data_IF_133955282674
#
_entry.id   IF_133955282674
#
_cell.length_a   1.000
_cell.length_b   1.000
_cell.length_c   1.000
_cell.angle_alpha   90.00
_cell.angle_beta   90.00
_cell.angle_gamma   90.00
#
_symmetry.space_group_name_H-M   'P 1'
#
loop_
_entity.id
_entity.type
_entity.pdbx_description
1 polymer ?
#
# COMPACT_ATOMS: atom_id res chain seq x y z
N UNK A 1 -19.24 -13.17 14.36
CA UNK A 1 -17.93 -13.82 13.89
C UNK A 1 -17.47 -13.11 12.59
N UNK A 2 -16.46 -12.42 12.78
CA UNK A 2 -16.18 -11.33 11.87
C UNK A 2 -15.62 -11.60 10.24
N UNK A 3 -15.89 -11.49 8.92
CA UNK A 3 -15.23 -12.01 8.33
C UNK A 3 -14.55 -10.51 7.40
N UNK A 4 -13.61 -10.70 6.28
CA UNK A 4 -12.98 -9.82 6.11
C UNK A 4 -14.43 -8.71 5.21
N UNK A 5 -15.18 -9.18 4.28
CA UNK A 5 -16.39 -8.25 4.25
C UNK A 5 -17.12 -7.31 5.12
N UNK A 6 -16.84 -7.94 6.77
CA UNK A 6 -18.02 -7.25 7.44
C UNK A 6 -16.38 -5.98 8.10
N UNK A 7 -15.69 -6.19 7.88
CA UNK A 7 -14.24 -5.16 8.44
C UNK A 7 -13.96 -4.68 7.39
N UNK A 8 -13.90 -4.52 6.16
CA UNK A 8 -13.23 -3.66 5.46
C UNK A 8 -13.89 -2.60 4.82
N UNK A 9 -15.37 -2.50 4.63
CA UNK A 9 -16.04 -1.20 4.13
C UNK A 9 -16.22 -0.31 5.68
N UNK A 10 -16.46 -0.80 6.96
CA UNK A 10 -16.43 -0.11 8.07
C UNK A 10 -14.83 0.50 8.37
N UNK A 11 -13.71 0.08 8.12
CA UNK A 11 -12.44 0.25 8.15
C UNK A 11 -12.00 1.39 7.65
N UNK A 12 -12.72 2.17 6.43
CA UNK A 12 -12.47 2.78 5.43
C UNK A 12 -12.42 4.01 5.96
N UNK A 13 -13.86 4.09 6.71
CA UNK A 13 -14.32 5.35 7.49
C UNK A 13 -13.85 5.72 8.73
N UNK A 14 -13.41 4.55 9.16
CA UNK A 14 -12.18 4.54 10.51
C UNK A 14 -10.98 5.43 10.13
N UNK A 15 -10.69 4.94 9.07
CA UNK A 15 -8.97 5.29 8.47
C UNK A 15 -9.21 6.76 7.99
N UNK A 16 -10.52 7.16 6.95
CA UNK A 16 -10.65 8.18 6.98
C UNK A 16 -11.00 9.49 7.95
N UNK A 17 -11.11 9.17 8.72
CA UNK A 17 -11.87 9.67 10.05
C UNK A 17 -9.81 10.10 10.87
N UNK A 18 -9.55 9.44 10.62
CA UNK A 18 -8.32 9.23 11.01
C UNK A 18 -6.48 10.07 10.61
N UNK A 19 -7.17 9.89 9.28
CA UNK A 19 -5.88 10.22 8.55
C UNK A 19 -6.25 11.75 7.59
N UNK A 20 -7.48 11.53 7.60
CA UNK A 20 -8.56 12.49 6.99
C UNK A 20 -8.42 12.16 5.47
N UNK A 21 -7.88 12.96 4.44
CA UNK A 21 -7.06 12.76 3.09
C UNK A 21 -6.49 11.87 2.37
N UNK A 22 -7.17 10.39 2.52
CA UNK A 22 -6.50 9.48 1.57
C UNK A 22 -7.43 8.97 0.70
N UNK A 23 -6.36 8.04 -0.49
CA UNK A 23 -6.72 7.46 -1.20
C UNK A 23 -6.92 5.68 -1.05
N UNK A 24 -7.90 4.98 -0.78
CA UNK A 24 -7.03 3.35 -0.84
C UNK A 24 -7.55 2.93 -2.02
N UNK A 25 -6.44 1.76 -2.10
CA UNK A 25 -6.41 1.14 -3.60
C UNK A 25 -6.28 -0.65 -3.03
N UNK A 26 -7.85 -1.29 -2.87
CA UNK A 26 -7.58 -2.78 -2.91
C UNK A 26 -6.70 -3.56 -3.52
N UNK A 27 -6.24 -4.87 -2.99
CA UNK A 27 -5.99 -6.14 -4.04
C UNK A 27 -4.87 -6.00 -4.49
N UNK A 28 -3.75 -5.32 -4.41
CA UNK A 28 -2.67 -4.59 -4.85
C UNK A 28 -2.06 -5.92 -4.71
N UNK A 29 -1.37 -6.25 -5.67
CA UNK A 29 -0.29 -7.48 -6.10
C UNK A 29 0.81 -6.91 -5.73
N UNK A 30 1.90 -7.24 -4.89
CA UNK A 30 3.20 -7.00 -4.65
C UNK A 30 4.26 -7.89 -3.88
N UNK A 31 5.22 -8.36 -5.45
CA UNK A 31 6.08 -9.45 -5.53
C UNK A 31 5.45 -10.62 -5.15
N UNK A 32 5.58 -11.44 -4.04
CA UNK A 32 4.83 -12.61 -3.67
C UNK A 32 3.65 -12.20 -2.83
N UNK A 33 3.21 -11.68 -2.67
CA UNK A 33 1.71 -11.14 -1.69
C UNK A 33 1.08 -10.48 -2.08
N UNK A 34 -0.39 -10.26 -1.68
CA UNK A 34 -1.61 -9.28 -2.19
C UNK A 34 -1.74 -8.30 -1.04
N UNK A 35 -1.72 -6.80 -0.94
CA UNK A 35 -1.88 -6.04 -0.20
C UNK A 35 -3.07 -6.48 -0.13
N UNK A 36 -4.20 -6.43 0.84
CA UNK A 36 -5.61 -6.38 0.93
C UNK A 36 -5.98 -5.04 0.99
N UNK A 37 -5.70 -3.76 1.94
CA UNK A 37 -5.65 -2.73 1.00
C UNK A 37 -4.23 -1.77 1.11
N UNK A 38 -4.14 -0.83 0.14
CA UNK A 38 -2.95 0.43 0.33
C UNK A 38 -3.77 1.61 0.71
N UNK A 39 -3.31 1.94 1.68
CA UNK A 39 -3.97 3.45 2.29
C UNK A 39 -2.59 4.86 1.56
N UNK A 40 -3.05 5.87 0.55
CA UNK A 40 -2.02 6.30 0.52
C UNK A 40 -2.56 7.78 0.88
N UNK A 41 -1.60 8.45 1.80
CA UNK A 41 -1.74 9.79 2.25
C UNK A 41 -0.94 10.94 1.39
N UNK A 42 -0.82 11.78 1.79
CA UNK A 42 -0.14 13.05 1.22
C UNK A 42 1.65 12.88 0.97
N UNK A 43 2.15 12.12 1.76
CA UNK A 43 3.29 11.54 1.63
C UNK A 43 3.74 10.54 1.86
N UNK A 44 2.70 9.43 2.06
CA UNK A 44 3.07 8.29 2.62
C UNK A 44 2.38 7.14 2.18
N UNK A 45 2.41 6.06 2.11
CA UNK A 45 1.49 4.84 1.61
C UNK A 45 1.79 3.86 2.74
N UNK A 46 0.70 3.25 3.09
CA UNK A 46 0.16 2.58 3.90
C UNK A 46 0.59 1.51 3.39
N UNK A 47 0.38 0.36 3.78
CA UNK A 47 -0.04 -1.19 3.59
C UNK A 47 -0.85 -1.81 4.87
N UNK A 48 -2.03 -2.40 4.96
CA UNK A 48 -2.80 -2.82 5.79
C UNK A 48 -3.28 -4.03 5.08
N UNK A 49 -3.03 -5.21 6.33
CA UNK A 49 -3.32 -6.67 5.92
C UNK A 49 -4.22 -7.07 6.94
N UNK A 50 -6.10 -7.42 6.41
CA UNK A 50 -6.68 -7.69 7.70
C UNK A 50 -6.73 -9.21 7.77
N UNK A 51 -7.04 -9.43 8.90
CA UNK A 51 -7.09 -10.92 9.50
C UNK A 51 -8.13 -11.08 10.35
N UNK A 52 -9.35 -11.35 9.86
CA UNK A 52 -10.77 -12.22 10.10
C UNK A 52 -10.71 -12.80 11.32
N UNK A 53 -11.79 -13.25 11.82
CA UNK A 53 -11.43 -14.57 12.73
C UNK A 53 -11.65 -15.51 12.15
N UNK A 54 -11.95 -15.96 11.03
CA UNK A 54 -11.88 -17.11 10.47
C UNK A 54 -10.17 -17.14 9.83
N UNK A 55 -9.47 -16.34 9.72
CA UNK A 55 -8.00 -16.62 9.50
C UNK A 55 -7.19 -17.11 10.12
N UNK A 56 -5.88 -17.75 8.99
CA UNK A 56 -4.66 -18.65 9.93
C UNK A 56 -3.51 -17.65 9.70
N UNK A 57 -2.45 -17.76 10.41
CA UNK A 57 -1.43 -16.49 10.43
C UNK A 57 -0.62 -17.39 9.90
N UNK A 58 -0.65 -18.55 8.99
CA UNK A 58 0.33 -19.18 8.31
C UNK A 58 1.33 -18.81 7.10
N UNK A 59 0.46 -17.52 6.73
CA UNK A 59 1.27 -16.97 5.70
C UNK A 59 1.66 -15.51 6.10
N UNK A 60 1.14 -14.82 7.10
CA UNK A 60 1.28 -13.70 8.08
C UNK A 60 3.38 -13.06 7.84
N UNK A 61 3.92 -14.49 8.46
CA UNK A 61 5.19 -14.25 8.35
C UNK A 61 5.74 -13.89 6.95
N UNK A 62 5.62 -14.28 6.04
CA UNK A 62 6.05 -13.86 4.34
C UNK A 62 5.15 -12.72 4.27
N UNK A 63 4.00 -12.38 4.57
CA UNK A 63 3.72 -10.94 4.30
C UNK A 63 4.34 -10.45 5.05
N UNK A 64 4.71 -10.18 6.00
CA UNK A 64 5.25 -9.22 6.86
C UNK A 64 6.47 -8.60 5.82
N UNK A 65 7.15 -9.97 5.64
CA UNK A 65 8.58 -9.49 5.08
C UNK A 65 8.02 -9.01 3.83
N UNK A 66 6.89 -8.75 3.01
CA UNK A 66 6.97 -8.31 1.49
C UNK A 66 6.18 -7.19 2.09
N UNK A 67 5.60 -7.02 2.92
CA UNK A 67 4.84 -5.59 3.50
C UNK A 67 5.53 -4.39 3.63
N UNK A 68 6.98 -5.21 4.64
CA UNK A 68 8.21 -4.32 5.29
C UNK A 68 8.99 -3.61 3.94
N UNK A 69 9.11 -4.64 2.86
CA UNK A 69 9.85 -4.03 1.41
C UNK A 69 9.15 -2.71 0.74
N UNK A 70 7.46 -2.62 1.04
CA UNK A 70 6.78 -1.80 -0.11
C UNK A 70 6.29 -0.55 0.50
N UNK A 71 6.46 -0.75 2.21
CA UNK A 71 5.43 0.54 2.41
C UNK A 71 5.91 1.47 3.23
N UNK A 72 5.60 2.26 3.68
CA UNK A 72 6.53 3.77 4.60
C UNK A 72 5.71 2.96 5.72
N UNK A 73 4.49 2.86 6.18
CA UNK A 73 4.28 1.90 7.41
C UNK A 73 3.39 1.53 7.17
N UNK A 74 2.97 0.25 7.81
CA UNK A 74 2.23 -0.96 7.98
C UNK A 74 1.31 -1.22 8.90
N UNK A 75 0.08 -1.33 8.74
CA UNK A 75 -0.92 -2.17 9.37
C UNK A 75 -1.08 -3.74 9.34
N UNK A 76 -1.70 -4.20 10.72
CA UNK A 76 -2.38 -5.52 10.88
C UNK A 76 -4.19 -4.91 11.57
N UNK A 77 -4.97 -5.60 10.60
CA UNK A 77 -6.06 -5.42 11.64
C UNK A 77 -6.48 -6.70 11.89
N UNK A 78 -6.57 -6.85 13.29
CA UNK A 78 -7.50 -8.04 13.97
C UNK A 78 -8.27 -8.08 14.25
N UNK A 79 -9.53 -9.52 13.89
CA UNK A 79 -10.56 -9.94 14.45
C UNK A 79 -10.45 -10.06 16.28
N UNK A 80 -11.33 -10.21 17.07
CA UNK A 80 -11.38 -10.23 18.42
C UNK A 80 -10.48 -11.13 18.69
N UNK A 81 -10.40 -12.78 18.04
CA UNK A 81 -9.68 -13.96 18.60
C UNK A 81 -8.67 -14.08 18.48
N UNK A 82 -7.91 -12.99 17.46
CA UNK A 82 -6.77 -12.97 16.84
C UNK A 82 -5.85 -11.91 17.44
N UNK A 83 -6.81 -10.72 18.09
CA UNK A 83 -6.01 -9.36 19.10
C UNK A 83 -4.92 -10.20 20.18
N UNK A 84 -5.19 -11.15 20.59
CA UNK A 84 -4.61 -11.62 21.73
C UNK A 84 -3.20 -12.08 21.57
N UNK A 85 -2.84 -12.44 20.10
CA UNK A 85 -1.46 -12.71 19.80
C UNK A 85 -0.89 -12.19 18.75
N UNK A 86 -1.28 -11.04 18.30
CA UNK A 86 -0.99 -9.91 16.81
C UNK A 86 0.51 -9.70 17.10
N UNK A 87 0.41 -8.87 18.48
CA UNK A 87 1.53 -8.49 18.83
C UNK A 87 2.90 -9.34 18.80
N UNK A 88 2.51 -10.18 18.63
CA UNK A 88 4.13 -11.32 18.56
C UNK A 88 4.41 -11.62 17.24
N UNK A 89 3.31 -11.51 16.39
CA UNK A 89 3.93 -11.76 15.20
C UNK A 89 4.09 -10.52 14.14
N UNK A 90 4.03 -9.42 14.54
CA UNK A 90 3.95 -8.11 13.51
C UNK A 90 5.22 -7.33 14.70
N UNK A 91 6.26 -6.94 13.42
CA UNK A 91 7.36 -5.87 13.72
C UNK A 91 6.76 -5.04 14.73
N UNK A 92 7.52 -4.36 15.80
CA UNK A 92 6.80 -3.40 16.82
C UNK A 92 6.83 -1.65 15.93
N UNK A 93 7.21 -2.00 14.60
CA UNK A 93 7.44 -0.96 13.50
C UNK A 93 5.16 -0.55 12.85
N UNK A 94 5.30 -2.07 12.85
CA UNK A 94 3.94 -2.27 12.50
C UNK A 94 2.51 -1.05 13.76
N UNK A 95 1.42 -0.76 13.03
CA UNK A 95 0.31 -0.18 13.88
C UNK A 95 -0.37 -1.72 13.95
N UNK A 96 -0.95 -1.51 14.98
CA UNK A 96 -2.44 -2.79 15.54
C UNK A 96 -3.68 -2.20 15.30
N UNK A 97 -4.35 -2.34 14.63
CA UNK A 97 -6.48 -2.04 14.98
C UNK A 97 -6.81 -3.40 15.07
N UNK A 98 -7.67 -3.37 16.38
CA UNK A 98 -8.51 -4.29 16.38
C UNK A 98 -9.77 -3.97 15.85
N UNK A 99 -10.63 -5.59 15.50
CA UNK A 99 -12.15 -4.86 14.99
C UNK A 99 -12.90 -5.59 15.68
N UNK A 100 -13.80 -5.23 16.51
CA UNK A 100 -14.62 -5.83 17.50
C UNK A 100 -16.21 -5.83 17.07
N UNK A 101 -17.14 -6.97 17.17
CA UNK A 101 -18.51 -7.04 16.86
C UNK A 101 -19.60 -5.98 18.13
N UNK A 102 -19.90 -5.45 17.68
CA UNK A 102 -20.75 -4.63 18.98
C UNK A 102 -22.38 -4.25 18.57
N UNK A 103 -23.35 -5.48 18.89
CA UNK A 103 -24.22 -5.35 18.01
C UNK A 103 -24.59 -6.09 16.52
N UNK A 104 -24.84 -5.28 15.88
CA UNK A 104 -24.51 -5.24 14.25
C UNK A 104 -23.93 -4.84 13.51
N UNK A 105 -22.63 -4.09 14.71
CA UNK A 105 -22.34 -2.87 14.09
C UNK A 105 -20.81 -3.57 13.64
N UNK A 106 -19.72 -3.35 13.96
CA UNK A 106 -17.97 -2.87 13.13
C UNK A 106 -17.32 -1.85 14.18
N UNK A 107 -16.71 -1.93 15.32
CA UNK A 107 -15.94 -1.00 15.76
C UNK A 107 -14.44 -0.99 15.97
N UNK A 108 -13.58 -0.03 15.82
CA UNK A 108 -12.20 -0.39 15.68
C UNK A 108 -11.44 0.37 16.57
N UNK A 109 -10.31 -0.39 17.15
CA UNK A 109 -9.68 0.23 18.25
C UNK A 109 -8.23 -0.03 17.95
N UNK A 110 -7.58 1.42 18.22
CA UNK A 110 -5.74 1.26 17.28
C UNK A 110 -5.03 1.19 18.96
N UNK A 111 -4.60 -0.26 19.03
CA UNK A 111 -3.57 -0.89 20.15
C UNK A 111 -2.60 -0.24 20.49
N UNK A 112 -1.84 -0.42 18.82
CA UNK A 112 -0.78 0.53 18.57
C UNK A 112 -0.97 1.27 17.29
N UNK A 113 -0.04 2.51 17.27
CA UNK A 113 -0.07 3.32 16.25
C UNK A 113 1.46 3.02 15.57
N UNK A 114 1.33 2.87 14.38
CA UNK A 114 2.31 2.46 13.02
C UNK A 114 3.31 4.08 13.64
N UNK A 115 4.82 3.24 12.97
CA UNK A 115 5.82 3.77 12.94
C UNK A 115 6.68 3.51 11.52
N UNK A 116 7.43 4.54 11.28
CA UNK A 116 8.02 4.70 10.24
C UNK A 116 9.10 2.98 10.22
N UNK A 117 8.66 2.37 9.23
CA UNK A 117 9.03 1.10 8.92
C UNK A 117 10.46 1.25 8.32
N UNK A 118 11.52 0.81 8.64
CA UNK A 118 13.20 0.52 8.33
C UNK A 118 13.34 -0.15 7.61
N UNK A 119 12.54 -1.03 6.94
CA UNK A 119 13.04 -2.33 6.33
C UNK A 119 12.45 -1.79 4.86
N UNK A 120 11.41 -0.77 4.69
CA UNK A 120 11.23 -0.34 3.23
C UNK A 120 12.56 -0.36 2.24
N UNK A 121 12.46 -0.65 0.87
CA UNK A 121 12.96 -0.89 0.22
C UNK A 121 12.30 0.28 -1.37
N UNK A 122 13.38 1.13 -1.61
CA UNK A 122 12.58 2.50 -2.48
C UNK A 122 12.22 1.43 -4.04
N UNK A 123 13.31 0.55 -4.20
CA UNK A 123 13.29 0.01 -5.85
C UNK A 123 11.76 -0.82 -5.79
N UNK A 124 11.22 -1.82 -4.22
CA UNK A 124 10.25 -2.33 -4.25
C UNK A 124 8.88 -0.99 -4.21
N UNK A 125 8.82 -0.24 -3.63
CA UNK A 125 7.99 0.93 -3.10
C UNK A 125 7.68 1.40 -4.49
N UNK A 126 8.69 1.58 -5.38
CA UNK A 126 8.28 2.11 -7.09
C UNK A 126 7.68 1.24 -7.74
N UNK A 127 7.70 -0.03 -7.42
CA UNK A 127 7.29 -1.28 -8.49
C UNK A 127 5.32 -1.32 -7.74
N UNK A 128 4.94 -0.45 -6.75
CA UNK A 128 3.48 0.04 -6.61
C UNK A 128 3.09 0.76 -8.17
N UNK A 129 3.92 1.32 -8.29
CA UNK A 129 3.59 2.57 -9.81
C UNK A 129 3.46 1.47 -11.04
N UNK A 130 2.35 1.96 -11.65
CA UNK A 130 2.36 1.27 -13.32
C UNK A 130 3.38 1.96 -14.21
N UNK A 131 3.39 1.70 -15.42
CA UNK A 131 4.52 2.44 -16.38
C UNK A 131 4.33 3.61 -16.99
N UNK A 132 3.22 4.10 -17.30
CA UNK A 132 2.73 5.55 -17.28
C UNK A 132 3.22 6.64 -16.54
N UNK A 133 2.64 6.13 -15.00
CA UNK A 133 2.98 6.73 -13.79
C UNK A 133 4.48 7.32 -13.40
N UNK A 134 5.55 6.27 -13.67
CA UNK A 134 6.79 6.19 -13.57
C UNK A 134 7.45 7.23 -14.93
N UNK A 135 6.66 7.04 -16.18
CA UNK A 135 7.22 8.01 -16.96
C UNK A 135 6.75 9.30 -16.85
N UNK A 136 6.01 9.45 -16.42
CA UNK A 136 5.18 11.06 -15.77
C UNK A 136 5.75 11.64 -15.03
N UNK A 137 6.53 10.78 -13.43
CA UNK A 137 8.04 11.03 -12.80
C UNK A 137 8.67 11.14 -13.75
N UNK A 138 9.01 10.70 -14.81
CA UNK A 138 10.11 10.84 -15.66
C UNK A 138 10.04 12.21 -15.74
N UNK A 139 8.80 12.78 -16.55
CA UNK A 139 8.65 13.84 -17.13
C UNK A 139 8.61 14.98 -15.90
N UNK A 140 7.96 15.18 -14.90
CA UNK A 140 8.23 16.08 -13.92
C UNK A 140 9.64 16.29 -13.19
N UNK A 141 10.32 15.22 -13.22
CA UNK A 141 11.95 15.55 -12.91
C UNK A 141 13.04 15.84 -13.93
N UNK A 142 12.24 16.13 -15.31
CA UNK A 142 13.07 16.20 -16.39
C UNK A 142 14.20 15.43 -17.14
N UNK A 143 14.14 13.70 -17.19
CA UNK A 143 14.60 12.78 -17.13
C UNK A 143 14.43 12.33 -18.48
N UNK A 144 15.46 11.61 -19.15
CA UNK A 144 14.90 11.04 -20.26
C UNK A 144 13.72 9.88 -20.26
N UNK A 145 13.49 9.77 -21.31
CA UNK A 145 12.06 9.01 -21.14
C UNK A 145 12.79 7.52 -22.00
N UNK A 146 12.55 6.45 -20.89
CA UNK A 146 13.28 5.21 -21.42
C UNK A 146 12.23 4.14 -21.89
N UNK A 147 11.43 4.32 -22.87
CA UNK A 147 10.31 3.68 -23.72
C UNK A 147 10.52 2.31 -23.76
N UNK A 148 11.34 2.07 -24.15
CA UNK A 148 12.30 0.62 -24.41
C UNK A 148 12.73 -0.19 -23.64
N UNK A 149 13.01 0.65 -22.49
CA UNK A 149 13.78 0.13 -20.99
C UNK A 149 12.83 -0.70 -20.02
N UNK A 150 13.16 -1.48 -18.89
CA UNK A 150 12.54 -2.85 -18.65
C UNK A 150 11.74 -1.75 -17.05
N UNK A 151 10.56 -2.36 -16.59
CA UNK A 151 10.45 -2.49 -15.14
C UNK A 151 11.04 -1.62 -14.44
N UNK A 152 12.36 -2.82 -13.78
CA UNK A 152 13.73 -2.33 -13.07
C UNK A 152 14.28 -0.81 -13.52
N UNK A 153 14.64 -0.95 -14.69
CA UNK A 153 15.89 -0.23 -15.27
C UNK A 153 15.05 1.30 -14.83
N UNK A 154 13.82 1.42 -15.42
CA UNK A 154 13.91 3.21 -15.21
C UNK A 154 13.20 3.25 -14.04
N UNK A 155 12.54 2.78 -12.83
CA UNK A 155 12.58 2.80 -11.51
C UNK A 155 14.61 3.01 -10.66
N UNK A 156 15.17 2.66 -11.60
CA UNK A 156 16.82 2.94 -10.67
C UNK A 156 17.18 4.17 -11.14
N UNK A 157 16.91 4.83 -12.22
CA UNK A 157 17.02 5.95 -12.84
C UNK A 157 16.29 7.03 -12.26
N UNK A 158 15.44 6.74 -12.07
CA UNK A 158 14.48 7.93 -10.97
C UNK A 158 15.23 7.50 -9.55
N UNK A 159 15.47 6.72 -8.94
CA UNK A 159 15.96 6.66 -7.88
C UNK A 159 17.35 7.20 -7.75
N UNK A 160 18.26 7.03 -8.65
CA UNK A 160 19.58 7.48 -9.00
C UNK A 160 19.66 9.34 -9.31
N UNK A 161 18.55 9.64 -9.75
CA UNK A 161 18.33 11.36 -9.97
C UNK A 161 17.04 12.13 -9.32
N UNK A 162 16.60 11.50 -8.80
CA UNK A 162 15.59 12.14 -8.02
C UNK A 162 15.37 12.11 -6.31
N UNK A 163 15.81 13.80 -5.59
CA UNK A 163 16.20 13.13 -4.05
C UNK A 163 14.56 12.46 -3.95
N UNK A 164 14.37 11.72 -2.43
CA UNK A 164 13.64 10.80 -1.52
C UNK A 164 12.74 11.53 -1.14
N UNK A 165 12.93 12.69 -0.71
CA UNK A 165 11.76 13.67 -0.19
C UNK A 165 10.81 14.01 -1.19
N UNK A 166 11.49 14.42 -2.21
CA UNK A 166 10.52 14.53 -3.72
C UNK A 166 9.77 13.52 -4.07
N UNK A 167 10.24 12.06 -4.43
CA UNK A 167 9.73 10.90 -4.85
C UNK A 167 8.61 10.85 -3.65
N UNK A 168 8.24 11.01 -2.50
CA UNK A 168 7.85 10.38 -1.73
C UNK A 168 6.36 11.07 -1.99
N UNK A 169 6.69 12.53 -2.37
CA UNK A 169 5.13 13.17 -2.65
C UNK A 169 4.72 12.71 -4.20
N UNK A 170 5.40 12.60 -5.06
CA UNK A 170 5.27 12.46 -6.38
C UNK A 170 4.88 10.63 -6.55
N UNK A 171 5.35 10.19 -6.00
CA UNK A 171 4.22 8.63 -5.79
C UNK A 171 2.78 8.84 -5.19
N UNK A 172 2.82 9.45 -3.89
CA UNK A 172 1.36 9.81 -3.41
C UNK A 172 0.27 10.35 -4.81
N UNK A 173 0.99 11.49 -4.99
CA UNK A 173 -0.11 12.10 -6.47
C UNK A 173 -0.21 11.55 -7.48
N UNK A 174 0.61 10.30 -7.55
CA UNK A 174 0.70 9.27 -8.98
C UNK A 174 -0.69 8.23 -8.38
N UNK A 175 -0.41 7.70 -7.35
CA UNK A 175 -1.58 7.18 -7.09
C UNK A 175 -2.88 7.86 -6.53
N UNK A 176 -3.19 8.83 -6.00
CA UNK A 176 -3.99 9.82 -5.66
C UNK A 176 -4.81 9.68 -7.47
N UNK A 177 -4.10 10.28 -8.30
CA UNK A 177 -4.83 10.11 -9.36
C UNK A 177 -5.06 9.53 -10.03
N UNK A 178 -4.88 8.24 -9.55
CA UNK A 178 -5.24 6.70 -10.40
C UNK A 178 -6.25 6.46 -10.59
N UNK A 179 -6.07 6.71 -11.95
CA UNK A 179 -8.44 6.23 -12.15
C UNK A 179 -8.01 4.84 -12.77
N UNK A 180 -8.36 3.94 -12.52
CA UNK A 180 -8.70 2.33 -13.10
C UNK A 180 -9.42 2.51 -14.35
N UNK A 181 -10.44 3.60 -15.10
CA UNK A 181 -11.06 3.34 -16.22
C UNK A 181 -10.63 3.92 -17.12
N UNK A 182 -9.73 5.23 -16.97
CA UNK A 182 -8.77 5.78 -18.16
C UNK A 182 -7.21 4.88 -18.45
N UNK A 183 -6.89 4.25 -17.02
CA UNK A 183 -5.35 3.69 -17.26
C UNK A 183 -5.77 2.25 -18.30
N UNK A 184 -6.64 1.75 -18.89
CA UNK A 184 -6.52 0.37 -19.45
C UNK A 184 -6.01 1.05 -21.27
N UNK A 185 -6.85 2.09 -21.34
CA UNK A 185 -6.59 3.50 -22.39
C UNK A 185 -5.11 3.93 -22.61
N UNK A 186 -4.78 4.42 -21.19
CA UNK A 186 -3.63 4.97 -21.23
C UNK A 186 -1.99 4.02 -21.01
N UNK A 187 -2.64 2.93 -20.86
CA UNK A 187 -1.49 1.83 -20.54
C UNK A 187 -1.59 1.06 -22.34
N UNK A 188 -2.56 0.83 -23.12
CA UNK A 188 -3.18 0.35 -23.90
C UNK A 188 -2.40 1.73 -25.10
N UNK A 189 -2.32 2.91 -25.03
CA UNK A 189 -1.98 3.97 -25.99
C UNK A 189 -0.13 4.38 -25.39
N UNK A 190 0.22 4.03 -24.23
CA UNK A 190 1.75 3.63 -23.99
C UNK A 190 2.10 2.16 -24.62
N UNK A 191 1.46 0.78 -25.24
CA UNK A 191 2.09 -0.03 -25.12
C UNK A 191 1.82 0.04 -27.26
N UNK A 192 0.59 1.20 -27.85
CA UNK A 192 0.81 0.95 -29.09
C UNK A 192 1.94 2.48 -29.72
N UNK A 193 2.24 3.31 -28.37
CA UNK A 193 3.57 4.16 -28.94
C UNK A 193 4.84 3.81 -28.75
N UNK A 194 4.84 2.20 -28.77
CA UNK A 194 6.06 1.77 -28.10
C UNK A 194 6.34 1.11 -29.36
N UNK A 195 5.62 0.91 -31.11
CA UNK A 195 5.96 0.83 -32.07
C UNK A 195 6.85 2.25 -32.49
#
# INVERSE_FOLDING_TARGET
MLYDKDIRDPLFDFLEERYHKIRIIEEKQMGRSRADIVMVTEDSVFGIEIKSDADSYTRLNRQVKDYDRFFDYNYVVAGTRHALHIEEKVPEWWGIITAEEIGDQVDFYLLRSPVKNPKLVWRDKMKLLWRPELAHIQQLNQLPKYKQKSKAFVIDKIIERVPQAVLKTQISDELFERDYHAIEDTIRLYKSRKI
#
